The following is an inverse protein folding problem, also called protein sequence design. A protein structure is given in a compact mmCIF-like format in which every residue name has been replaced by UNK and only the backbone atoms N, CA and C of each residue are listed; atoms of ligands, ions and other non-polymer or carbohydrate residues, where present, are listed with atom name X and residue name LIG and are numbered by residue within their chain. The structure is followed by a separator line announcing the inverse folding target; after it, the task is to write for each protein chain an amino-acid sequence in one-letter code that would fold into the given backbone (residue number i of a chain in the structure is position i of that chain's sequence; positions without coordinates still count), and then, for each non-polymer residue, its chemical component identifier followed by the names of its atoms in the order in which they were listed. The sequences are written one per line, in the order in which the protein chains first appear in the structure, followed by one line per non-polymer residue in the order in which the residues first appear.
data_IF_748683406592
#
_entry.id   IF_748683406592
#
_cell.length_a   1.000
_cell.length_b   1.000
_cell.length_c   1.000
_cell.angle_alpha   90.00
_cell.angle_beta   90.00
_cell.angle_gamma   90.00
#
_symmetry.space_group_name_H-M   'P 1'
#
loop_
_entity.id
_entity.type
_entity.pdbx_description
1 polymer ?
#
# COMPACT_ATOMS: atom_id res chain seq x y z
N UNK A 1 -17.62 20.11 21.28
CA UNK A 1 -18.82 19.54 20.97
C UNK A 1 -19.46 19.44 22.12
N UNK A 2 -19.66 19.51 22.98
CA UNK A 2 -20.26 19.51 24.15
C UNK A 2 -20.00 20.40 25.16
N UNK A 3 -20.95 21.98 24.74
CA UNK A 3 -20.91 22.74 25.62
C UNK A 3 -22.25 22.83 26.92
N UNK A 4 -21.68 21.90 27.90
CA UNK A 4 -22.16 21.83 28.68
C UNK A 4 -21.90 22.50 29.70
N UNK A 5 -22.73 23.08 30.86
CA UNK A 5 -22.54 23.75 32.00
C UNK A 5 -22.37 23.13 32.85
N UNK A 6 -21.93 23.56 34.26
CA UNK A 6 -21.99 22.73 35.62
C UNK A 6 -23.54 22.48 36.22
N UNK A 7 -24.68 23.25 35.41
CA UNK A 7 -25.89 23.05 36.08
C UNK A 7 -26.27 22.12 35.24
N UNK A 8 -26.29 22.43 34.06
CA UNK A 8 -26.54 21.15 32.94
C UNK A 8 -26.32 19.65 33.47
N UNK A 9 -24.97 19.64 33.99
CA UNK A 9 -23.81 18.56 34.39
C UNK A 9 -24.54 17.83 35.63
N UNK A 10 -25.59 18.75 36.53
CA UNK A 10 -25.90 18.48 37.89
C UNK A 10 -27.22 17.57 37.23
N UNK A 11 -28.27 18.18 36.36
CA UNK A 11 -29.03 18.15 35.68
C UNK A 11 -29.46 16.77 35.14
N UNK A 12 -27.99 16.40 34.42
CA UNK A 12 -28.14 14.88 34.12
C UNK A 12 -27.65 13.73 34.64
N UNK A 13 -27.03 14.04 35.99
CA UNK A 13 -26.97 13.30 36.94
C UNK A 13 -28.24 13.10 37.89
N UNK A 14 -28.72 14.49 38.05
CA UNK A 14 -30.55 13.82 38.80
C UNK A 14 -31.10 12.91 37.66
N UNK A 15 -31.19 13.16 36.82
CA UNK A 15 -31.73 12.40 35.51
C UNK A 15 -31.50 10.89 35.56
N UNK A 16 -30.01 10.65 35.09
CA UNK A 16 -29.40 9.45 35.37
C UNK A 16 -29.97 8.62 36.58
N UNK A 17 -29.97 9.48 37.88
CA UNK A 17 -30.45 8.62 39.10
C UNK A 17 -31.43 8.51 39.24
N UNK A 18 -32.76 9.18 38.39
CA UNK A 18 -34.20 8.90 38.84
C UNK A 18 -34.36 7.80 37.64
N UNK A 19 -33.33 7.95 36.02
CA UNK A 19 -33.88 6.73 35.24
C UNK A 19 -33.30 5.48 35.41
N UNK A 20 -32.27 5.29 36.11
CA UNK A 20 -31.13 4.44 37.04
C UNK A 20 -31.26 3.67 38.36
N UNK A 21 -31.67 4.58 38.80
CA UNK A 21 -31.61 4.23 40.54
C UNK A 21 -30.64 4.92 41.13
N UNK A 22 -30.19 5.36 42.39
CA UNK A 22 -29.11 6.01 42.91
C UNK A 22 -27.83 4.99 43.30
N UNK A 23 -28.72 3.61 43.30
CA UNK A 23 -28.15 2.42 43.93
C UNK A 23 -26.99 2.07 42.56
N UNK A 24 -27.62 1.71 41.26
CA UNK A 24 -27.43 0.89 40.13
C UNK A 24 -26.28 1.55 39.51
N UNK A 25 -25.93 3.26 39.79
CA UNK A 25 -25.16 4.27 38.92
C UNK A 25 -23.42 3.75 39.45
N UNK A 26 -23.23 3.74 41.24
CA UNK A 26 -22.16 3.25 41.46
C UNK A 26 -21.68 1.80 41.26
N UNK A 27 -22.88 1.13 40.88
CA UNK A 27 -22.13 -0.21 40.72
C UNK A 27 -21.90 0.13 39.00
N UNK A 28 -22.38 -0.13 38.15
CA UNK A 28 -22.06 0.41 37.14
C UNK A 28 -20.82 1.04 37.18
N UNK A 29 -20.40 2.02 37.36
CA UNK A 29 -19.19 2.82 37.42
C UNK A 29 -17.83 1.89 38.05
N UNK A 30 -17.93 1.22 39.20
CA UNK A 30 -17.32 0.60 39.72
C UNK A 30 -16.65 -0.98 38.75
N UNK A 31 -18.00 -1.16 37.96
CA UNK A 31 -17.60 -2.07 36.99
C UNK A 31 -16.42 -2.22 35.45
N UNK A 32 -17.27 -0.56 35.38
CA UNK A 32 -16.54 -0.04 34.27
C UNK A 32 -14.67 0.27 34.80
N UNK A 33 -14.57 1.02 35.83
CA UNK A 33 -13.73 1.09 36.11
C UNK A 33 -12.57 -0.04 36.46
N UNK A 34 -13.19 -1.05 37.08
CA UNK A 34 -12.29 -2.36 36.51
C UNK A 34 -11.97 -2.89 35.69
N UNK A 35 -12.71 -2.61 34.50
CA UNK A 35 -12.17 -2.58 33.02
C UNK A 35 -11.26 -2.05 32.46
N UNK A 36 -11.70 -0.93 32.97
CA UNK A 36 -10.99 0.47 32.47
C UNK A 36 -9.22 -0.07 33.26
N UNK A 37 -8.82 -0.15 34.51
CA UNK A 37 -7.80 -0.18 35.06
C UNK A 37 -7.40 -1.70 34.42
N UNK A 38 -7.91 -2.59 34.43
CA UNK A 38 -7.22 -4.21 33.77
C UNK A 38 -6.76 -3.69 31.87
N UNK A 39 -7.73 -2.81 31.32
CA UNK A 39 -7.27 -2.39 29.95
C UNK A 39 -5.91 -1.43 29.99
N UNK A 40 -5.73 -0.64 30.94
CA UNK A 40 -5.09 0.11 31.41
C UNK A 40 -3.62 -0.81 31.50
N UNK A 41 -3.89 -1.70 32.39
CA UNK A 41 -2.72 -2.87 32.94
C UNK A 41 -2.27 -3.78 31.74
N UNK A 42 -3.27 -3.90 30.83
CA UNK A 42 -2.55 -4.90 29.20
C UNK A 42 -1.88 -3.41 28.69
N UNK A 43 -2.33 -2.79 28.15
CA UNK A 43 -1.75 -1.52 27.16
C UNK A 43 -0.19 -1.26 28.03
N UNK A 44 0.08 -1.48 29.68
CA UNK A 44 1.06 -1.05 29.54
C UNK A 44 2.36 -2.29 29.48
N UNK A 45 1.83 -3.41 29.64
CA UNK A 45 2.32 -4.72 29.20
C UNK A 45 2.86 -4.91 28.66
N UNK A 46 2.31 -4.71 27.55
CA UNK A 46 2.04 -4.74 26.04
C UNK A 46 3.55 -3.94 25.79
N UNK A 47 3.07 -2.42 26.17
CA UNK A 47 4.25 -1.41 26.16
C UNK A 47 5.53 -2.15 26.58
N UNK A 48 5.83 -2.53 27.80
CA UNK A 48 6.74 -3.07 28.38
C UNK A 48 7.12 -4.56 27.82
N UNK A 49 6.66 -5.14 26.87
CA UNK A 49 6.85 -6.31 26.64
C UNK A 49 7.62 -5.79 24.82
N UNK A 50 6.63 -5.34 24.61
CA UNK A 50 7.63 -4.85 22.96
C UNK A 50 8.53 -4.10 23.12
N UNK A 51 8.88 -2.99 23.89
CA UNK A 51 10.25 -2.66 24.27
C UNK A 51 11.77 -3.50 24.73
N UNK A 52 10.66 -4.38 25.23
CA UNK A 52 12.26 -4.97 26.04
C UNK A 52 12.45 -6.38 24.51
N UNK A 53 11.52 -6.89 24.01
CA UNK A 53 11.90 -8.02 22.93
C UNK A 53 12.34 -7.07 21.64
N UNK A 54 11.93 -5.78 21.31
CA UNK A 54 11.55 -5.17 20.09
C UNK A 54 13.05 -3.87 20.24
N UNK A 55 13.51 -3.99 21.15
CA UNK A 55 14.46 -2.82 21.39
C UNK A 55 13.66 -1.32 21.57
N UNK A 56 14.44 0.04 22.14
CA UNK A 56 13.94 0.95 22.41
C UNK A 56 13.41 1.86 21.36
N UNK A 57 13.27 1.47 20.26
CA UNK A 57 12.56 2.14 19.16
C UNK A 57 11.04 1.56 19.03
N UNK A 58 10.63 0.73 19.74
CA UNK A 58 9.50 0.33 19.99
C UNK A 58 8.65 0.82 21.50
N UNK A 59 9.61 1.26 22.05
CA UNK A 59 9.09 1.49 23.26
C UNK A 59 8.42 2.80 23.30
N UNK A 60 8.15 3.82 22.22
CA UNK A 60 7.97 5.09 22.02
C UNK A 60 6.99 4.87 21.25
N UNK A 61 6.58 4.40 21.03
CA UNK A 61 5.24 4.04 20.37
C UNK A 61 3.91 4.67 21.04
N UNK A 62 3.52 5.71 21.18
CA UNK A 62 2.60 6.08 22.29
C UNK A 62 1.51 5.73 21.96
N UNK A 63 0.53 4.80 22.64
CA UNK A 63 -0.66 4.48 21.89
C UNK A 63 -1.85 5.92 21.83
N UNK A 64 -1.31 6.87 21.85
CA UNK A 64 -2.28 7.96 21.36
C UNK A 64 -1.77 8.32 19.90
N UNK A 65 -1.14 7.81 19.02
CA UNK A 65 -0.88 7.76 17.58
C UNK A 65 -1.47 6.30 16.88
N UNK A 66 -1.72 5.58 17.78
CA UNK A 66 -2.37 4.43 17.49
C UNK A 66 -3.87 5.02 17.51
N UNK A 67 -4.33 5.77 16.11
CA UNK A 67 -5.67 5.67 15.55
C UNK A 67 -5.08 5.08 14.63
N UNK A 68 -6.08 3.71 14.09
CA UNK A 68 -6.08 2.82 13.43
C UNK A 68 -5.63 3.40 11.75
N UNK A 69 -6.26 4.43 11.54
CA UNK A 69 -5.53 5.23 10.05
C UNK A 69 -4.15 5.94 9.96
N UNK A 70 -3.90 6.30 11.33
CA UNK A 70 -2.56 7.22 11.38
C UNK A 70 -1.48 5.77 11.55
N UNK A 71 -1.69 5.50 12.04
CA UNK A 71 -1.12 3.87 12.56
C UNK A 71 -0.68 3.14 11.22
N UNK A 72 -1.93 2.94 10.11
CA UNK A 72 -2.25 2.91 9.02
C UNK A 72 -1.02 3.54 7.98
N UNK A 73 -1.52 4.25 8.17
CA UNK A 73 -1.26 5.76 7.29
C UNK A 73 0.76 5.94 7.26
N UNK A 74 0.81 5.65 8.23
CA UNK A 74 2.16 5.84 8.35
C UNK A 74 3.56 4.76 8.41
N UNK A 75 2.74 3.18 8.29
CA UNK A 75 3.13 2.21 8.09
C UNK A 75 2.92 2.13 6.22
N UNK A 76 1.56 2.77 5.58
CA UNK A 76 1.60 2.68 4.47
C UNK A 76 2.46 4.07 3.65
N UNK A 77 2.73 5.06 4.53
CA UNK A 77 3.65 5.91 3.70
C UNK A 77 5.05 5.53 3.84
N UNK A 78 5.86 4.70 4.30
CA UNK A 78 6.50 4.26 4.27
C UNK A 78 6.84 3.13 3.44
N UNK A 79 5.82 2.08 2.80
CA UNK A 79 5.66 1.61 1.94
C UNK A 79 5.39 2.52 0.57
N UNK A 80 4.50 3.31 0.48
CA UNK A 80 4.22 4.17 -1.09
C UNK A 80 5.15 5.02 -1.39
N UNK A 81 6.30 5.30 -0.33
CA UNK A 81 7.50 6.30 -0.56
C UNK A 81 8.29 5.05 -1.48
N UNK A 82 8.41 4.15 -0.90
CA UNK A 82 9.45 2.92 -1.26
C UNK A 82 8.30 2.31 -2.94
N UNK A 83 7.29 2.38 -3.09
CA UNK A 83 6.59 1.94 -4.32
C UNK A 83 6.41 3.36 -4.94
N UNK A 84 7.05 4.44 -4.92
CA UNK A 84 7.04 5.89 -5.49
C UNK A 84 8.03 5.56 -6.15
N UNK A 85 9.27 5.56 -5.22
CA UNK A 85 10.93 5.62 -5.86
C UNK A 85 10.51 4.44 -6.85
N UNK A 86 10.21 3.11 -6.78
CA UNK A 86 10.35 1.87 -7.45
C UNK A 86 9.61 2.57 -8.81
N UNK A 87 7.86 3.32 -9.14
CA UNK A 87 7.24 3.46 -9.77
C UNK A 87 7.78 4.67 -10.55
N UNK A 88 9.39 5.27 -9.98
CA UNK A 88 9.80 6.22 -10.89
C UNK A 88 10.70 5.80 -11.29
N UNK A 89 11.55 4.75 -10.97
CA UNK A 89 12.44 4.47 -11.79
C UNK A 89 12.68 3.37 -12.87
N UNK A 90 11.13 2.57 -12.52
CA UNK A 90 10.68 1.88 -13.66
C UNK A 90 9.94 2.57 -14.57
N UNK A 91 9.66 3.88 -14.56
CA UNK A 91 9.50 5.01 -15.53
C UNK A 91 10.70 5.58 -16.33
N UNK A 92 11.46 5.52 -15.73
CA UNK A 92 12.84 6.41 -15.72
C UNK A 92 13.27 5.10 -16.63
N UNK A 93 12.92 3.94 -16.57
CA UNK A 93 13.72 2.59 -17.19
C UNK A 93 12.46 2.33 -18.80
N UNK A 94 11.73 3.13 -18.48
CA UNK A 94 10.63 2.47 -19.91
C UNK A 94 10.73 3.43 -20.61
N UNK A 95 11.08 5.05 -19.89
CA UNK A 95 11.10 5.68 -21.15
C UNK A 95 12.61 6.16 -21.71
N UNK A 96 13.43 5.62 -21.24
CA UNK A 96 15.18 5.11 -21.82
C UNK A 96 14.87 3.67 -22.79
N UNK A 97 14.31 2.99 -22.18
CA UNK A 97 13.56 1.60 -22.96
C UNK A 97 13.36 2.48 -24.59
N UNK A 98 12.18 3.21 -24.52
CA UNK A 98 11.55 3.80 -25.56
C UNK A 98 12.08 4.64 -26.44
N UNK A 99 13.29 5.33 -25.99
CA UNK A 99 14.26 6.22 -26.85
C UNK A 99 15.07 5.24 -26.98
N UNK A 100 15.56 4.36 -26.68
CA UNK A 100 16.54 3.27 -27.13
C UNK A 100 16.25 2.73 -28.66
N UNK A 101 14.48 2.30 -28.34
CA UNK A 101 13.68 1.93 -29.52
C UNK A 101 13.44 2.45 -30.53
N UNK A 102 13.20 3.52 -30.15
CA UNK A 102 13.04 4.64 -31.35
C UNK A 102 14.53 5.26 -31.84
N UNK A 103 15.39 4.92 -31.32
CA UNK A 103 17.08 5.18 -32.23
C UNK A 103 17.33 4.27 -32.87
N UNK A 104 17.10 2.57 -32.39
CA UNK A 104 17.23 1.45 -32.89
C UNK A 104 16.21 1.37 -34.30
N UNK A 105 15.27 2.44 -34.49
CA UNK A 105 14.43 2.20 -35.88
C UNK A 105 14.54 3.02 -36.67
N UNK A 106 14.91 4.17 -35.79
CA UNK A 106 15.37 5.27 -36.62
C UNK A 106 16.99 5.11 -37.62
N UNK A 107 17.69 4.13 -36.93
CA UNK A 107 19.28 3.51 -37.83
C UNK A 107 19.05 2.41 -38.38
N UNK A 108 18.17 1.42 -38.29
CA UNK A 108 17.35 0.66 -39.03
C UNK A 108 16.87 1.26 -40.11
N UNK A 109 15.81 2.58 -40.33
CA UNK A 109 15.41 2.91 -41.10
C UNK A 109 16.54 3.43 -42.04
N UNK A 110 17.42 4.18 -41.48
CA UNK A 110 18.58 4.98 -42.31
C UNK A 110 19.53 3.91 -43.18
N UNK A 111 19.72 2.74 -42.57
CA UNK A 111 20.52 1.66 -42.53
C UNK A 111 19.52 0.68 -43.95
N UNK A 112 18.42 1.04 -43.76
CA UNK A 112 17.33 0.15 -45.39
C UNK A 112 17.31 0.96 -46.23
N UNK A 113 17.74 2.71 -45.70
CA UNK A 113 17.11 3.65 -47.37
C UNK A 113 18.88 3.71 -47.52
N UNK A 114 19.98 3.48 -47.12
CA UNK A 114 20.99 3.30 -47.53
C UNK A 114 21.19 1.82 -48.47
N UNK A 115 20.87 0.63 -47.76
CA UNK A 115 20.51 -0.68 -48.81
C UNK A 115 19.66 -0.35 -49.69
N UNK A 116 18.62 0.56 -50.01
CA UNK A 116 18.24 0.96 -51.22
C UNK A 116 18.77 1.57 -52.37
N UNK A 117 19.88 2.34 -52.10
CA UNK A 117 20.55 3.01 -53.15
C UNK A 117 21.66 1.96 -53.76
N UNK A 118 21.84 0.86 -53.27
CA UNK A 118 22.36 -0.55 -54.16
C UNK A 118 21.71 -1.27 -54.97
N UNK A 119 21.24 -0.61 -55.74
CA UNK A 119 20.78 -2.02 -56.88
C UNK A 119 21.03 -1.73 -58.17
N UNK A 120 22.00 -2.58 -58.84
CA UNK A 120 22.21 -2.43 -59.99
C UNK A 120 21.12 -3.75 -60.37
N UNK A 121 20.25 -3.99 -61.42
CA UNK A 121 19.56 -5.02 -61.82
C UNK A 121 20.28 -5.91 -62.26
N UNK A 122 19.43 -7.42 -61.38
CA UNK A 122 19.90 -9.02 -62.70
C UNK A 122 18.61 -9.33 -62.06
N UNK A 123 17.52 -8.95 -62.91
CA UNK A 123 15.99 -9.93 -62.76
C UNK A 123 16.41 -11.09 -63.65
N UNK A 124 16.55 -12.29 -62.75
CA UNK A 124 16.44 -13.57 -63.26
C UNK A 124 15.73 -14.64 -62.52
N UNK A 125 14.36 -14.69 -63.18
CA UNK A 125 13.34 -15.99 -62.64
C UNK A 125 13.35 -16.17 -62.08
N UNK A 126 12.27 -16.91 -61.22
CA UNK A 126 11.92 -17.78 -60.90
C UNK A 126 10.55 -17.39 -59.97
N UNK A 127 9.36 -18.00 -60.61
CA UNK A 127 7.55 -18.02 -59.78
C UNK A 127 7.76 -18.89 -58.32
N UNK A 128 7.12 -18.11 -57.71
CA UNK A 128 7.16 -18.45 -56.10
C UNK A 128 5.96 -20.16 -55.98
N UNK A 129 6.70 -20.81 -55.36
CA UNK A 129 6.03 -22.32 -54.67
C UNK A 129 5.61 -22.33 -53.85
N UNK A 130 4.26 -21.99 -52.79
CA UNK A 130 3.27 -22.54 -52.09
C UNK A 130 3.83 -22.84 -50.72
N UNK A 131 3.29 -22.48 -49.20
CA UNK A 131 3.74 -22.46 -48.09
C UNK A 131 3.65 -24.01 -47.65
N UNK A 132 5.10 -25.05 -47.18
CA UNK A 132 4.70 -26.19 -46.85
C UNK A 132 4.17 -26.38 -45.51
N UNK A 133 3.47 -26.71 -45.45
CA UNK A 133 2.88 -26.97 -43.94
C UNK A 133 3.68 -28.30 -43.31
N UNK A 134 4.55 -28.57 -42.20
CA UNK A 134 5.09 -29.12 -40.99
C UNK A 134 4.11 -30.10 -40.71
N UNK A 135 3.89 -31.54 -40.48
CA UNK A 135 3.23 -32.35 -39.91
C UNK A 135 3.17 -32.36 -38.01
N UNK A 136 2.59 -32.37 -37.55
CA UNK A 136 2.33 -32.23 -36.74
C UNK A 136 2.59 -33.78 -35.64
N UNK A 137 3.56 -33.73 -34.56
CA UNK A 137 4.14 -34.92 -34.00
C UNK A 137 3.49 -35.00 -32.79
N UNK A 138 3.20 -35.97 -32.78
CA UNK A 138 2.34 -36.79 -31.24
C UNK A 138 2.97 -37.46 -30.06
N UNK A 139 4.48 -37.63 -30.53
CA UNK A 139 5.49 -37.99 -29.10
C UNK A 139 5.88 -37.11 -28.19
N UNK A 140 5.19 -35.89 -27.54
CA UNK A 140 5.69 -35.04 -26.79
C UNK A 140 4.69 -35.28 -25.63
N UNK A 141 4.93 -35.91 -24.73
CA UNK A 141 4.34 -36.40 -23.35
C UNK A 141 5.56 -36.11 -22.26
#
# INVERSE_FOLDING_TARGET
MFGIDAVELVLLLVLGVIMFGPEKLPQFSRKAARIFVYLRDIANNAKTTLGNELGPEYADLELKDLNPKAFIAKQLQNEVAMIDEAKREIKAAGETAKAGIKDATSATKEATAALKDTNRPTAEALEPASPRNSPFDPEAT
#
